data_IF_417880141995
#
_entry.id   IF_417880141995
#
_cell.length_a   1.000
_cell.length_b   1.000
_cell.length_c   1.000
_cell.angle_alpha   90.00
_cell.angle_beta   90.00
_cell.angle_gamma   90.00
#
_symmetry.space_group_name_H-M   'P 1'
#
loop_
_entity.id
_entity.type
_entity.pdbx_description
1 polymer ?
#
# COMPACT_ATOMS: atom_id res chain seq x y z
N UNK A 1 0.39 -26.35 5.19
CA UNK A 1 0.95 -26.20 3.76
C UNK A 1 2.06 -26.11 3.61
N UNK A 2 3.41 -26.47 2.65
CA UNK A 2 3.95 -26.66 2.79
C UNK A 2 4.56 -25.29 2.07
N UNK A 3 4.93 -24.36 2.74
CA UNK A 3 5.55 -23.15 2.04
C UNK A 3 6.89 -23.62 1.10
N UNK A 4 6.69 -23.02 -0.27
CA UNK A 4 7.64 -22.83 -1.37
C UNK A 4 9.06 -22.20 -0.75
N UNK A 5 10.17 -22.68 -0.90
CA UNK A 5 11.21 -21.72 -0.53
C UNK A 5 11.21 -20.31 -1.23
N UNK A 6 11.33 -19.45 -0.49
CA UNK A 6 11.46 -17.96 -1.19
C UNK A 6 12.92 -17.69 -2.16
N UNK A 7 12.12 -17.24 -3.35
CA UNK A 7 13.09 -17.07 -4.49
C UNK A 7 14.18 -15.72 -4.36
N UNK A 8 15.64 -16.13 -4.46
CA UNK A 8 16.57 -14.81 -4.25
C UNK A 8 15.78 -13.34 -5.19
N UNK A 9 15.02 -13.62 -6.12
CA UNK A 9 14.63 -12.22 -7.07
C UNK A 9 13.22 -12.20 -6.22
N UNK A 10 12.18 -11.06 -6.00
CA UNK A 10 11.05 -11.77 -6.32
C UNK A 10 10.49 -10.67 -6.98
N UNK A 11 9.73 -11.33 -8.19
CA UNK A 11 9.87 -10.63 -9.49
C UNK A 11 11.19 -9.76 -9.79
N UNK A 12 11.49 -8.85 -10.62
CA UNK A 12 12.71 -8.64 -10.92
C UNK A 12 13.65 -7.97 -9.41
N UNK A 13 12.87 -7.48 -8.32
CA UNK A 13 13.70 -7.18 -7.19
C UNK A 13 13.93 -7.75 -6.51
N UNK A 14 14.89 -7.49 -5.54
CA UNK A 14 16.32 -8.82 -5.18
C UNK A 14 16.23 -8.49 -3.25
N UNK A 15 16.11 -9.19 -3.06
CA UNK A 15 16.04 -9.85 -1.92
C UNK A 15 17.15 -9.80 -1.11
N UNK A 16 17.70 -8.97 -0.21
CA UNK A 16 18.54 -8.67 0.57
C UNK A 16 18.83 -9.33 1.76
N UNK A 17 20.35 -10.76 1.38
CA UNK A 17 20.80 -11.29 2.51
C UNK A 17 21.79 -11.07 3.44
N UNK A 18 21.68 -9.99 3.94
CA UNK A 18 22.96 -9.50 4.50
C UNK A 18 22.47 -8.37 5.16
N UNK A 19 22.74 -7.40 4.89
CA UNK A 19 22.26 -5.98 5.00
C UNK A 19 20.84 -5.54 4.93
N UNK A 20 20.14 -5.26 6.17
CA UNK A 20 19.35 -4.38 6.10
C UNK A 20 19.43 -2.65 7.05
N UNK A 21 20.56 -2.12 6.53
CA UNK A 21 21.08 -1.16 6.97
C UNK A 21 19.98 0.07 6.23
N UNK A 22 19.24 -0.09 5.03
CA UNK A 22 18.18 0.71 4.79
C UNK A 22 16.89 1.01 5.46
N UNK A 23 16.79 -0.01 6.06
CA UNK A 23 15.41 -0.04 6.89
C UNK A 23 15.70 0.62 8.26
N UNK A 24 16.64 0.81 8.89
CA UNK A 24 17.44 1.55 10.11
C UNK A 24 16.93 2.91 10.58
N UNK A 25 16.17 3.43 9.50
CA UNK A 25 15.28 4.48 9.88
C UNK A 25 13.69 4.80 9.81
N UNK A 26 13.23 3.60 9.84
CA UNK A 26 12.14 2.92 9.90
C UNK A 26 11.87 2.23 11.23
N UNK A 27 13.04 1.35 12.01
CA UNK A 27 12.58 0.50 12.97
C UNK A 27 13.47 1.92 14.12
N UNK A 28 14.61 2.92 13.98
CA UNK A 28 14.66 4.13 15.04
C UNK A 28 13.88 4.74 15.73
N UNK A 29 12.60 4.67 14.88
CA UNK A 29 12.09 6.13 15.32
C UNK A 29 10.14 5.42 16.65
N UNK A 30 11.00 4.12 17.43
CA UNK A 30 9.67 3.84 18.30
C UNK A 30 10.06 4.27 19.34
N UNK A 31 9.73 5.88 20.19
CA UNK A 31 9.12 5.84 21.53
C UNK A 31 7.83 5.41 21.58
N UNK A 32 8.12 4.50 22.19
CA UNK A 32 7.00 3.38 22.42
C UNK A 32 5.61 3.23 21.80
N UNK A 33 5.10 3.04 20.74
CA UNK A 33 4.20 2.55 20.33
C UNK A 33 2.74 3.08 20.23
N UNK A 34 3.43 4.67 19.77
CA UNK A 34 2.87 5.84 19.03
C UNK A 34 2.29 6.18 18.16
N UNK A 35 2.61 5.19 17.11
CA UNK A 35 2.08 5.42 15.35
C UNK A 35 1.43 4.18 15.33
N UNK A 36 1.12 3.23 16.38
CA UNK A 36 0.23 2.09 16.00
C UNK A 36 -1.37 2.23 15.40
N UNK A 37 -1.58 1.82 14.26
CA UNK A 37 -3.01 2.05 14.10
C UNK A 37 -3.24 4.02 13.25
N UNK A 38 -2.44 4.31 13.45
CA UNK A 38 -2.10 5.16 12.62
C UNK A 38 -1.40 5.34 10.60
N UNK A 39 -1.77 6.56 10.45
CA UNK A 39 -1.20 7.02 8.92
C UNK A 39 -0.11 7.20 9.01
N UNK A 40 1.15 7.41 9.85
CA UNK A 40 2.41 7.87 10.26
C UNK A 40 2.80 6.60 10.66
N UNK A 41 2.18 5.34 11.31
CA UNK A 41 2.17 4.00 11.13
C UNK A 41 2.93 3.35 10.20
N UNK A 42 1.72 3.42 8.80
CA UNK A 42 1.96 2.55 7.96
C UNK A 42 2.82 3.34 6.90
N UNK A 43 2.99 4.72 6.87
CA UNK A 43 3.48 5.49 5.83
C UNK A 43 5.01 5.98 6.61
N UNK A 44 5.36 5.38 7.12
CA UNK A 44 5.90 6.41 8.11
C UNK A 44 6.45 7.43 8.56
N UNK A 45 6.62 7.92 9.92
CA UNK A 45 6.93 9.12 10.23
C UNK A 45 7.58 9.92 10.10
N UNK A 46 7.22 11.34 10.36
CA UNK A 46 8.06 12.30 9.72
C UNK A 46 8.50 13.63 8.45
N UNK A 47 7.47 12.78 7.53
CA UNK A 47 6.93 14.06 6.32
C UNK A 47 6.35 15.36 6.49
N UNK A 48 5.88 15.61 5.37
CA UNK A 48 5.50 17.04 5.75
C UNK A 48 4.37 17.28 5.18
N UNK A 49 3.67 15.99 4.69
CA UNK A 49 2.39 15.51 4.51
C UNK A 49 1.68 14.15 3.82
N UNK A 50 0.29 13.72 3.77
CA UNK A 50 0.10 12.50 3.92
C UNK A 50 -0.84 12.74 2.95
N UNK A 51 -0.96 11.53 2.59
CA UNK A 51 -2.16 11.04 1.30
C UNK A 51 -2.82 9.81 1.25
N UNK A 52 -3.65 9.53 1.07
CA UNK A 52 -4.77 8.67 1.17
C UNK A 52 -5.43 8.25 -0.07
N UNK A 53 -4.73 6.47 -0.53
CA UNK A 53 -5.15 6.52 -1.86
C UNK A 53 -5.84 5.29 -2.07
N UNK A 54 -7.11 5.67 -2.23
CA UNK A 54 -8.06 4.95 -2.23
C UNK A 54 -7.99 3.67 -3.22
N UNK A 55 -8.18 2.21 -2.90
CA UNK A 55 -8.27 1.16 -3.99
C UNK A 55 -9.68 0.57 -4.69
N UNK A 56 -9.33 0.80 -6.20
CA UNK A 56 -11.27 0.98 -6.47
C UNK A 56 -11.77 -0.34 -6.48
N UNK A 57 -12.71 -0.62 -5.97
CA UNK A 57 -13.72 -1.16 -6.10
C UNK A 57 -13.79 -2.10 -7.78
N UNK A 58 -14.74 -3.32 -7.56
CA UNK A 58 -14.90 -3.34 -9.09
C UNK A 58 -15.87 -3.95 -9.92
N UNK A 59 -16.35 -4.03 -11.10
CA UNK A 59 -18.00 -4.26 -11.64
C UNK A 59 -17.57 -4.89 -13.12
N UNK A 60 -17.40 -5.98 -12.81
CA UNK A 60 -17.39 -6.73 -14.56
C UNK A 60 -15.77 -7.07 -14.26
N UNK A 61 -14.91 -6.79 -13.74
CA UNK A 61 -13.14 -7.14 -13.73
C UNK A 61 -12.95 -5.38 -13.92
N UNK A 62 -13.96 -4.49 -13.91
CA UNK A 62 -13.12 -2.89 -14.08
C UNK A 62 -13.53 -2.27 -13.19
N UNK A 63 -12.52 -1.24 -12.58
CA UNK A 63 -12.12 -0.20 -11.45
C UNK A 63 -13.47 0.66 -11.58
N UNK A 64 -14.18 0.55 -10.30
CA UNK A 64 -14.92 1.50 -10.18
C UNK A 64 -14.68 2.74 -8.57
N UNK A 65 -14.75 3.78 -8.96
CA UNK A 65 -13.92 4.65 -8.20
C UNK A 65 -15.13 4.61 -6.57
N UNK A 66 -14.51 4.97 -5.02
CA UNK A 66 -15.52 5.32 -4.16
C UNK A 66 -16.29 6.56 -4.24
N UNK A 67 -16.28 7.30 -5.52
CA UNK A 67 -16.74 8.36 -5.75
C UNK A 67 -18.18 7.88 -6.19
N UNK A 68 -17.93 6.92 -7.43
CA UNK A 68 -19.17 6.49 -8.15
C UNK A 68 -20.22 5.82 -7.29
N UNK A 69 -19.37 4.52 -6.38
CA UNK A 69 -20.13 3.95 -5.23
C UNK A 69 -20.66 4.72 -4.42
N UNK A 70 -20.29 5.69 -3.76
CA UNK A 70 -20.91 6.81 -3.12
C UNK A 70 -22.06 7.37 -3.62
N UNK A 71 -21.95 8.07 -4.65
CA UNK A 71 -22.57 8.61 -5.48
C UNK A 71 -24.03 7.64 -5.40
N UNK A 72 -24.01 6.18 -6.10
CA UNK A 72 -24.79 5.48 -6.01
C UNK A 72 -25.63 5.12 -4.17
N UNK A 73 -24.62 4.99 -3.78
CA UNK A 73 -25.92 5.13 -2.27
C UNK A 73 -25.91 6.28 -1.73
N UNK A 74 -26.26 7.67 -2.24
CA UNK A 74 -26.43 9.22 -2.06
C UNK A 74 -25.73 9.35 -0.79
N UNK A 75 -23.74 9.19 -0.76
CA UNK A 75 -22.89 9.54 -0.36
C UNK A 75 -22.08 9.92 -0.48
N UNK A 76 -21.81 10.95 -0.11
CA UNK A 76 -20.65 11.87 -0.67
C UNK A 76 -18.85 11.19 0.65
N UNK A 77 -17.40 10.66 -0.45
CA UNK A 77 -16.50 10.39 -0.01
C UNK A 77 -15.82 11.19 0.30
N UNK A 78 -15.39 11.18 2.07
CA UNK A 78 -14.58 11.66 2.70
C UNK A 78 -13.06 11.38 3.15
N UNK A 79 -12.05 11.69 3.47
CA UNK A 79 -10.71 11.59 3.37
C UNK A 79 -10.57 9.94 4.51
N UNK A 80 -11.20 10.46 5.87
CA UNK A 80 -11.38 8.99 6.84
C UNK A 80 -12.17 7.92 6.60
N UNK A 81 -13.12 7.68 5.70
CA UNK A 81 -14.35 7.33 4.76
C UNK A 81 -13.73 5.48 5.23
N UNK A 82 -14.60 5.01 5.40
CA UNK A 82 -14.47 3.10 5.66
C UNK A 82 -15.34 2.76 4.38
N UNK A 83 -14.56 1.76 3.88
CA UNK A 83 -15.57 1.04 2.79
C UNK A 83 -17.39 0.46 3.25
N UNK A 84 -16.82 -0.12 4.57
CA UNK A 84 -18.20 -0.99 5.01
C UNK A 84 -19.22 0.37 5.49
N UNK A 85 -18.86 1.84 5.83
CA UNK A 85 -19.48 2.89 5.95
C UNK A 85 -20.43 3.49 4.93
N UNK A 86 -19.13 3.68 3.97
CA UNK A 86 -19.74 3.99 2.17
C UNK A 86 -20.97 2.99 1.63
N UNK A 87 -20.85 2.21 2.07
CA UNK A 87 -21.70 1.24 1.37
C UNK A 87 -22.51 0.55 2.43
N UNK A 88 -22.57 1.10 3.61
CA UNK A 88 -23.99 0.97 4.83
C UNK A 88 -23.83 -0.34 5.29
N UNK A 89 -22.90 -1.36 5.33
CA UNK A 89 -22.68 -2.72 5.98
C UNK A 89 -22.07 -2.54 7.02
N UNK A 90 -22.14 -3.35 8.43
CA UNK A 90 -21.44 -3.38 9.62
C UNK A 90 -20.22 -3.56 8.76
N UNK A 91 -18.97 -3.55 9.75
CA UNK A 91 -17.29 -3.67 9.66
C UNK A 91 -16.98 -5.07 8.97
N UNK A 92 -17.53 -5.92 9.68
CA UNK A 92 -17.40 -7.46 9.26
C UNK A 92 -18.44 -8.17 8.56
N UNK A 93 -18.97 -7.81 7.27
CA UNK A 93 -20.18 -8.07 6.50
C UNK A 93 -19.38 -9.34 5.35
N UNK A 94 -17.97 -9.45 5.72
CA UNK A 94 -17.20 -10.62 4.62
C UNK A 94 -17.86 -11.85 4.58
N UNK A 95 -18.61 -12.07 4.82
CA UNK A 95 -19.14 -13.66 4.87
C UNK A 95 -20.81 -13.80 4.32
N UNK A 96 -21.38 -12.65 3.90
CA UNK A 96 -22.84 -12.43 3.30
C UNK A 96 -22.61 -12.89 1.94
N UNK A 97 -23.90 -13.72 1.82
CA UNK A 97 -24.22 -14.62 0.19
C UNK A 97 -24.59 -13.20 -0.95
N UNK A 98 -24.73 -11.95 -0.27
CA UNK A 98 -24.92 -10.91 -1.11
C UNK A 98 -24.34 -9.45 -1.02
N UNK A 99 -23.42 -9.25 -1.48
CA UNK A 99 -22.33 -7.98 -1.63
C UNK A 99 -22.72 -7.50 -3.00
N UNK A 100 -22.35 -6.06 -3.19
CA UNK A 100 -22.77 -5.42 -4.69
C UNK A 100 -23.68 -4.94 -4.47
N UNK A 101 -24.07 -3.92 -5.79
CA UNK A 101 -25.03 -3.22 -5.66
C UNK A 101 -25.14 -3.40 -7.30
N UNK A 102 -25.92 -4.34 -8.18
CA UNK A 102 -26.48 -4.44 -9.19
C UNK A 102 -26.11 -3.05 -10.62
N UNK A 103 -24.93 -3.44 -11.14
CA UNK A 103 -25.18 -2.33 -12.09
C UNK A 103 -23.98 -1.39 -12.08
N UNK A 104 -23.34 -1.34 -10.38
CA UNK A 104 -22.66 0.00 -9.81
C UNK A 104 -21.42 -0.87 -9.90
N UNK A 105 -21.24 -1.67 -8.83
CA UNK A 105 -19.81 -2.89 -8.15
C UNK A 105 -20.38 -3.97 -8.19
N UNK A 106 -19.34 -5.56 -7.97
CA UNK A 106 -19.50 -6.59 -7.70
C UNK A 106 -18.84 -7.29 -7.00
N UNK A 107 -17.27 -6.69 -6.82
CA UNK A 107 -16.51 -6.96 -6.15
C UNK A 107 -16.40 -5.66 -4.95
N UNK A 108 -15.69 -6.19 -3.93
CA UNK A 108 -14.37 -5.24 -3.31
C UNK A 108 -14.00 -4.23 -3.52
N UNK A 109 -13.00 -2.96 -2.95
CA UNK A 109 -11.62 -3.15 -2.97
C UNK A 109 -10.73 -4.17 -2.01
N UNK A 110 -9.74 -4.05 -3.19
CA UNK A 110 -9.05 -5.30 -2.66
C UNK A 110 -8.00 -4.59 -1.06
N UNK A 111 -8.34 -5.56 0.04
CA UNK A 111 -7.26 -5.83 1.29
C UNK A 111 -5.91 -6.14 0.44
N UNK A 112 -4.72 -5.65 1.27
CA UNK A 112 -3.42 -5.73 0.96
C UNK A 112 -2.57 -4.44 0.15
N UNK A 113 -1.25 -5.37 -0.09
CA UNK A 113 -0.45 -3.58 -0.98
C UNK A 113 -1.33 -3.29 -1.89
N UNK A 114 -0.63 -2.01 -2.34
CA UNK A 114 -1.28 -1.59 -3.50
C UNK A 114 -1.65 -1.74 -4.63
N UNK A 115 -2.90 -2.33 -5.00
CA UNK A 115 -3.23 -2.72 -6.58
C UNK A 115 -2.32 -2.72 -7.45
N UNK A 116 -2.32 -3.56 -8.76
CA UNK A 116 -1.35 -3.17 -9.14
C UNK A 116 -1.80 -2.11 -10.58
N UNK A 117 -2.71 -1.92 -10.45
CA UNK A 117 -3.01 -1.05 -11.25
C UNK A 117 -2.51 0.59 -10.99
N UNK A 118 -3.50 0.80 -9.12
CA UNK A 118 -2.83 1.90 -8.23
C UNK A 118 -1.18 1.60 -8.83
N UNK A 119 -0.41 1.14 -8.17
CA UNK A 119 0.90 0.97 -8.05
C UNK A 119 1.20 1.62 -9.44
N UNK A 120 1.18 1.13 -10.61
CA UNK A 120 1.23 1.29 -12.09
C UNK A 120 1.25 2.77 -12.37
N UNK A 121 0.19 3.31 -11.67
CA UNK A 121 -0.62 4.74 -11.16
C UNK A 121 0.70 5.81 -10.37
N UNK A 122 0.92 5.33 -9.55
CA UNK A 122 1.78 5.83 -8.61
C UNK A 122 3.39 5.78 -8.79
N UNK A 123 4.06 5.08 -9.36
CA UNK A 123 5.35 4.86 -9.92
C UNK A 123 5.53 6.17 -10.67
N UNK A 124 5.03 6.74 -11.60
CA UNK A 124 5.66 8.03 -12.63
C UNK A 124 5.45 9.42 -11.61
N UNK A 125 4.03 9.66 -10.50
CA UNK A 125 4.36 10.90 -9.62
C UNK A 125 5.38 10.45 -8.75
N UNK A 126 5.74 8.95 -8.24
CA UNK A 126 6.80 9.09 -7.17
C UNK A 126 7.86 8.81 -7.59
N UNK A 127 8.41 8.88 -8.93
CA UNK A 127 9.28 9.26 -9.48
C UNK A 127 9.99 10.05 -9.64
N UNK A 128 8.95 11.30 -9.85
CA UNK A 128 9.44 12.65 -9.82
C UNK A 128 10.06 13.29 -8.48
N UNK A 129 9.87 13.10 -7.62
CA UNK A 129 9.77 13.43 -6.53
C UNK A 129 10.91 12.53 -5.59
N UNK A 130 11.72 12.10 -6.27
CA UNK A 130 12.84 11.68 -5.69
C UNK A 130 14.17 11.53 -6.91
N UNK A 131 15.72 11.82 -6.19
CA UNK A 131 16.49 12.22 -6.95
C UNK A 131 16.83 10.45 -7.10
N UNK A 132 16.40 9.57 -6.39
CA UNK A 132 17.07 7.93 -6.56
C UNK A 132 15.97 7.18 -6.73
N UNK A 133 15.14 7.19 -7.88
CA UNK A 133 14.47 6.57 -8.99
C UNK A 133 14.82 4.69 -8.63
N UNK A 134 15.92 4.68 -9.61
CA UNK A 134 17.05 3.39 -9.79
C UNK A 134 17.28 2.48 -8.75
N UNK A 135 17.38 3.52 -7.20
CA UNK A 135 17.58 2.84 -6.20
C UNK A 135 16.82 3.09 -5.20
N UNK A 136 15.92 2.06 -4.98
CA UNK A 136 14.81 1.83 -4.05
C UNK A 136 14.43 0.43 -3.37
N UNK A 137 13.79 0.95 -2.18
CA UNK A 137 13.78 -0.02 -1.29
C UNK A 137 12.30 -0.50 -0.93
N UNK A 138 12.62 -1.88 -0.88
CA UNK A 138 10.99 -2.00 -0.51
C UNK A 138 10.79 -3.26 0.65
N UNK A 139 9.87 -3.01 1.59
CA UNK A 139 9.27 -4.40 2.91
C UNK A 139 8.20 -5.18 2.18
N UNK A 140 8.58 -6.55 2.18
CA UNK A 140 7.41 -7.29 1.82
C UNK A 140 7.21 -7.89 3.46
N UNK A 141 6.35 -8.16 3.36
CA UNK A 141 5.53 -9.03 4.55
C UNK A 141 5.76 -10.53 4.46
N UNK A 142 6.49 -11.27 5.24
CA UNK A 142 6.90 -12.71 5.19
C UNK A 142 5.29 -13.31 5.50
N UNK A 143 4.52 -12.84 5.90
CA UNK A 143 3.57 -13.50 6.24
C UNK A 143 2.29 -14.06 5.71
N UNK A 144 2.37 -13.49 4.26
CA UNK A 144 1.64 -13.72 3.05
C UNK A 144 1.09 -15.41 2.54
N UNK A 145 2.42 -16.16 3.47
CA UNK A 145 2.17 -17.49 3.56
C UNK A 145 2.13 -18.24 2.15
N UNK A 146 2.56 -17.63 0.92
CA UNK A 146 3.55 -18.41 -0.13
C UNK A 146 4.76 -19.04 -0.28
N UNK A 147 5.19 -17.88 0.17
CA UNK A 147 6.87 -18.02 0.20
C UNK A 147 7.22 -18.22 1.84
N UNK A 148 8.59 -19.60 2.26
CA UNK A 148 9.29 -19.35 3.39
C UNK A 148 10.64 -18.30 2.94
N UNK A 149 10.47 -17.49 3.80
CA UNK A 149 11.52 -16.38 3.83
C UNK A 149 12.25 -16.64 4.82
N UNK A 150 12.47 -17.89 5.67
CA UNK A 150 13.33 -18.00 6.87
C UNK A 150 14.90 -17.71 6.32
N UNK A 151 15.24 -18.21 5.02
CA UNK A 151 16.75 -17.94 5.11
C UNK A 151 17.26 -16.66 4.85
N UNK A 152 16.73 -15.84 4.56
CA UNK A 152 16.81 -14.38 4.96
C UNK A 152 16.43 -13.31 5.62
N UNK A 153 17.19 -12.55 6.35
CA UNK A 153 16.92 -11.68 7.27
C UNK A 153 15.72 -10.55 7.17
N UNK A 154 14.79 -10.36 8.19
CA UNK A 154 13.82 -9.41 8.33
C UNK A 154 14.05 -8.43 9.21
N UNK A 155 13.02 -7.15 9.06
CA UNK A 155 13.43 -5.85 10.13
C UNK A 155 11.66 -5.91 10.87
N UNK A 156 11.63 -5.30 11.69
CA UNK A 156 10.20 -5.07 12.22
C UNK A 156 9.99 -3.60 11.48
N UNK A 157 8.60 -3.76 10.82
CA UNK A 157 7.68 -2.73 11.44
C UNK A 157 6.15 -2.57 12.26
N UNK A 158 5.69 -1.75 12.81
CA UNK A 158 4.45 -2.12 13.43
C UNK A 158 3.82 -2.96 12.91
N UNK A 159 3.42 -4.21 13.97
CA UNK A 159 2.68 -5.10 13.29
C UNK A 159 3.71 -6.75 12.16
N UNK A 160 4.49 -5.69 11.87
CA UNK A 160 5.05 -6.66 10.36
C UNK A 160 6.54 -6.95 10.22
N UNK A 161 6.46 -8.38 10.34
CA UNK A 161 7.81 -8.66 10.25
C UNK A 161 8.33 -8.59 8.37
N UNK A 162 8.98 -7.96 8.08
CA UNK A 162 9.29 -7.81 6.44
C UNK A 162 10.74 -8.15 6.30
N UNK A 163 10.61 -9.01 5.16
CA UNK A 163 11.97 -9.13 4.26
C UNK A 163 12.25 -7.38 3.37
N UNK A 164 13.22 -7.28 3.15
CA UNK A 164 14.20 -5.86 2.58
C UNK A 164 14.29 -6.43 0.95
N UNK A 165 13.94 -5.98 -0.22
CA UNK A 165 13.96 -5.97 -1.47
C UNK A 165 14.79 -4.73 -1.97
N UNK A 166 15.27 -4.84 -2.99
CA UNK A 166 15.89 -3.52 -3.61
C UNK A 166 15.93 -3.56 -5.17
N UNK A 167 15.70 -2.73 -5.45
CA UNK A 167 15.42 -2.28 -6.88
C UNK A 167 15.17 -1.13 -7.36
N UNK A 168 15.29 -0.90 -8.64
CA UNK A 168 14.56 0.55 -9.57
C UNK A 168 12.91 0.56 -9.37
N UNK A 169 12.12 1.75 -9.17
CA UNK A 169 11.04 2.15 -8.98
C UNK A 169 10.08 1.66 -9.72
N UNK A 170 10.73 1.59 -11.08
CA UNK A 170 10.20 0.62 -11.83
C UNK A 170 9.76 -0.64 -12.25
N UNK A 171 10.50 -1.17 -11.32
CA UNK A 171 10.04 -2.60 -10.99
C UNK A 171 9.39 -3.29 -9.90
N UNK A 172 8.70 -2.22 -9.48
CA UNK A 172 8.12 -2.55 -7.68
C UNK A 172 6.22 -3.24 -8.43
N UNK A 173 6.12 -3.13 -9.18
CA UNK A 173 5.21 -3.73 -9.98
C UNK A 173 5.37 -5.31 -10.71
N UNK A 174 6.64 -5.72 -10.53
CA UNK A 174 7.13 -6.80 -11.74
C UNK A 174 6.41 -7.96 -10.97
N UNK A 175 6.45 -8.24 -9.75
CA UNK A 175 5.86 -9.57 -8.96
C UNK A 175 4.65 -9.86 -9.64
N UNK A 176 3.30 -9.01 -9.38
CA UNK A 176 2.28 -9.55 -10.25
C UNK A 176 2.87 -9.96 -11.72
N UNK A 177 3.33 -8.97 -12.88
CA UNK A 177 3.73 -9.23 -14.12
C UNK A 177 4.59 -10.22 -14.59
N UNK A 178 4.94 -11.17 -13.51
CA UNK A 178 5.54 -12.19 -13.80
C UNK A 178 4.58 -14.11 -13.09
N UNK A 179 3.88 -13.13 -12.22
CA UNK A 179 2.92 -14.17 -11.41
C UNK A 179 1.93 -13.29 -10.78
N UNK A 180 1.04 -13.63 -11.01
CA UNK A 180 -0.50 -13.24 -10.83
C UNK A 180 -1.31 -12.80 -9.48
N UNK A 181 -0.69 -14.38 -9.27
CA UNK A 181 -0.73 -14.44 -7.57
C UNK A 181 0.24 -14.36 -6.27
N UNK A 182 1.35 -13.15 -6.83
CA UNK A 182 2.18 -12.32 -6.39
C UNK A 182 1.86 -11.20 -6.06
N UNK A 183 1.86 -10.74 -4.66
CA UNK A 183 1.60 -9.66 -3.84
C UNK A 183 2.66 -8.78 -4.41
N UNK A 184 2.09 -7.53 -4.32
CA UNK A 184 3.88 -6.07 -4.29
C UNK A 184 3.73 -6.09 -2.69
N UNK A 185 5.30 -5.88 -2.85
CA UNK A 185 5.75 -5.16 -1.56
C UNK A 185 4.40 -4.16 -1.20
N UNK A 186 4.71 -4.09 0.29
CA UNK A 186 3.73 -2.96 1.15
C UNK A 186 4.41 -2.08 1.81
N UNK A 187 5.57 -1.64 1.76
CA UNK A 187 6.49 -0.56 1.94
C UNK A 187 7.93 -0.40 0.98
N UNK A 188 7.46 0.81 0.48
CA UNK A 188 8.16 1.28 -0.41
C UNK A 188 9.08 2.84 -0.28
N UNK A 189 10.39 2.89 -0.45
CA UNK A 189 11.17 4.30 0.04
C UNK A 189 12.12 4.33 -1.29
N UNK A 190 12.30 5.88 -2.04
CA UNK A 190 13.74 5.86 -2.20
C UNK A 190 14.82 5.75 -1.27
N UNK A 191 16.42 5.46 -1.88
CA UNK A 191 17.49 5.55 -1.15
C UNK A 191 17.60 7.01 -0.38
N UNK A 192 16.94 8.22 -1.37
CA UNK A 192 16.98 9.05 -0.32
C UNK A 192 15.79 10.04 0.48
N UNK A 193 15.00 8.67 1.19
CA UNK A 193 13.89 9.38 1.59
C UNK A 193 12.44 10.10 1.35
N UNK A 194 13.17 10.61 0.18
CA UNK A 194 12.01 11.49 0.29
C UNK A 194 10.69 11.79 0.05
N UNK A 195 10.31 10.25 -0.11
CA UNK A 195 8.51 9.86 0.42
C UNK A 195 9.21 8.59 0.91
N UNK A 196 7.75 7.69 1.38
CA UNK A 196 7.46 6.38 2.25
C UNK A 196 6.14 5.94 1.46
N UNK A 197 5.84 4.92 0.75
CA UNK A 197 4.47 4.89 0.47
C UNK A 197 4.20 3.54 1.20
N UNK A 198 3.31 3.23 2.26
CA UNK A 198 2.72 2.13 3.15
C UNK A 198 1.45 1.46 2.61
N UNK A 199 0.97 0.68 2.40
CA UNK A 199 0.11 -0.47 2.40
C UNK A 199 -0.21 -1.61 3.13
N UNK A 200 -1.38 -1.94 3.85
CA UNK A 200 -1.39 -3.02 5.27
C UNK A 200 -2.51 -3.92 4.25
N UNK A 201 -2.77 -5.59 4.73
CA UNK A 201 -3.15 -6.88 4.33
C UNK A 201 -4.58 -6.19 5.13
N UNK A 202 -4.58 -5.35 6.08
CA UNK A 202 -5.87 -5.15 6.82
C UNK A 202 -6.31 -3.94 6.15
N UNK A 203 -6.10 -3.04 4.93
CA UNK A 203 -6.44 -1.82 4.67
C UNK A 203 -6.62 -1.84 2.98
N UNK A 204 -7.94 -1.51 2.58
CA UNK A 204 -8.59 -1.22 1.45
C UNK A 204 -7.96 0.64 1.01
N UNK A 205 -6.47 0.85 0.94
CA UNK A 205 -6.14 2.04 0.95
C UNK A 205 -4.70 2.21 0.98
N UNK A 206 -4.01 3.10 0.55
CA UNK A 206 -2.07 3.13 0.05
C UNK A 206 -2.34 4.24 1.04
N UNK A 207 -1.18 4.18 1.57
CA UNK A 207 -0.84 5.69 2.46
C UNK A 207 0.74 5.89 1.66
N UNK A 208 0.45 7.31 1.88
CA UNK A 208 2.11 8.12 1.09
C UNK A 208 2.25 9.23 2.00
N UNK A 209 3.51 9.30 2.52
CA UNK A 209 4.09 9.98 3.37
C UNK A 209 5.37 10.81 2.58
N UNK A 210 5.08 12.42 2.48
CA UNK A 210 6.14 13.08 1.45
C UNK A 210 6.08 15.00 1.80
N UNK A 211 7.19 14.96 0.55
CA UNK A 211 6.76 16.86 0.16
C UNK A 211 5.37 17.10 0.46
N UNK A 212 5.19 18.75 0.26
CA UNK A 212 3.38 19.14 0.00
C UNK A 212 3.26 18.87 -1.20
N UNK A 213 4.65 19.33 -2.53
CA UNK A 213 4.29 19.09 -3.49
C UNK A 213 3.95 17.65 -4.19
N UNK A 214 4.54 16.99 -3.57
CA UNK A 214 4.36 15.07 -4.13
C UNK A 214 2.85 15.00 -3.81
N UNK A 215 2.32 15.29 -2.51
CA UNK A 215 1.04 14.80 -1.80
C UNK A 215 0.02 15.84 -2.94
N UNK A 216 0.38 17.62 -3.77
CA UNK A 216 -0.43 17.92 -4.66
C UNK A 216 -0.65 17.16 -5.61
N UNK A 217 0.23 16.58 -5.88
CA UNK A 217 0.64 16.04 -7.15
C UNK A 217 -0.40 14.91 -7.64
N UNK A 218 0.00 13.84 -6.20
CA UNK A 218 -1.28 12.49 -6.03
C UNK A 218 -2.39 13.03 -6.25
N UNK A 219 -3.08 14.33 -5.04
CA UNK A 219 -4.62 14.51 -5.50
C UNK A 219 -4.99 15.10 -6.72
N UNK A 220 -3.93 15.68 -7.76
CA UNK A 220 -4.20 15.97 -8.81
C UNK A 220 -4.24 15.06 -10.12
N UNK A 221 -3.80 13.46 -10.04
CA UNK A 221 -3.17 12.99 -10.70
C UNK A 221 -4.57 12.12 -11.02
N UNK A 222 -4.91 12.33 -12.44
CA UNK A 222 -5.98 11.33 -13.03
C UNK A 222 -5.56 9.86 -12.69
N UNK A 223 -6.53 9.49 -12.78
CA UNK A 223 -6.95 7.85 -12.09
C UNK A 223 -6.47 7.27 -10.97
N UNK A 224 -6.05 8.24 -9.95
CA UNK A 224 -6.00 8.23 -8.81
C UNK A 224 -6.70 8.55 -7.84
N UNK A 225 -7.71 8.06 -6.63
CA UNK A 225 -8.61 8.70 -5.87
C UNK A 225 -7.89 8.86 -4.73
N UNK A 226 -7.60 10.01 -4.51
CA UNK A 226 -6.32 10.60 -3.27
C UNK A 226 -7.16 11.55 -2.50
N UNK A 227 -7.19 11.27 -0.95
CA UNK A 227 -7.74 12.32 0.30
C UNK A 227 -6.02 12.53 0.77
N UNK A 228 -5.92 14.09 1.00
CA UNK A 228 -5.33 14.28 2.37
C UNK A 228 -5.57 13.56 3.73
N UNK A 229 -4.49 13.38 4.56
CA UNK A 229 -5.00 12.87 5.66
C UNK A 229 -4.11 13.64 6.71
N UNK A 230 -3.67 13.18 8.04
CA UNK A 230 -3.14 13.86 8.83
C UNK A 230 -2.21 12.40 9.12
N UNK A 231 -1.59 13.05 9.92
CA UNK A 231 -0.14 11.95 10.10
C UNK A 231 -0.71 10.65 11.56
N UNK A 232 -1.51 11.34 12.02
CA UNK A 232 -2.33 10.80 13.20
C UNK A 232 -3.81 10.22 13.00
N UNK A 233 -4.05 10.09 12.03
CA UNK A 233 -5.28 9.47 11.56
C UNK A 233 -5.43 8.17 11.67
N UNK A 234 -6.56 7.90 11.88
CA UNK A 234 -6.41 5.94 12.35
C UNK A 234 -6.77 5.61 10.30
N UNK A 235 -6.05 4.74 9.96
CA UNK A 235 -6.28 4.26 8.84
C UNK A 235 -7.63 3.63 8.49
N UNK A 236 -8.10 3.75 7.27
CA UNK A 236 -9.55 2.89 7.35
C UNK A 236 -9.21 2.64 5.57
#
# INVERSE_FOLDING_TARGET
MNLELAPERYGRLHVRKTDLGPARWLTGHAPERGHFGTVAGVAAPGFAAYARVLHPASLDERPVTWAAVGAAHGREVVPGMDWHRLIGVARFYQNDEEYGLPGVWDEHPSEGPTPPDVARSLIPVLARHTATPDRCWFGLWVGYGRWDFGRFPWFETPERDRVLLSGPLADAASPESLDQYAELPDLWWPQDRAWCLGGDVDLVSTYVGGSEELIADLLASPGLEAHRVAPGDTPG
#
